data_IF_578295806254
#
_entry.id   IF_578295806254
#
_cell.length_a   1.000
_cell.length_b   1.000
_cell.length_c   1.000
_cell.angle_alpha   90.00
_cell.angle_beta   90.00
_cell.angle_gamma   90.00
#
_symmetry.space_group_name_H-M   'P 1'
#
loop_
_entity.id
_entity.type
_entity.pdbx_description
1 polymer ?
#
# COMPACT_ATOMS: atom_id res chain seq x y z
N UNK A 1 15.93 14.78 15.86
CA UNK A 1 16.78 15.35 14.97
C UNK A 1 16.06 14.75 13.48
N UNK A 2 15.20 15.35 12.88
CA UNK A 2 14.69 15.15 11.42
C UNK A 2 15.95 15.30 10.48
N UNK A 3 16.39 14.36 9.72
CA UNK A 3 17.33 14.29 8.75
C UNK A 3 16.96 15.23 8.08
N UNK A 4 17.07 16.24 7.40
CA UNK A 4 16.44 17.05 6.13
C UNK A 4 16.42 15.80 5.06
N UNK A 5 15.80 16.09 4.26
CA UNK A 5 15.78 15.75 2.64
C UNK A 5 17.11 15.77 2.10
N UNK A 6 17.82 14.78 1.81
CA UNK A 6 19.04 15.04 0.61
C UNK A 6 18.64 15.04 -0.42
N UNK A 7 17.85 16.38 -1.07
CA UNK A 7 17.25 16.42 -2.42
C UNK A 7 18.14 15.66 -3.72
N UNK A 8 19.42 16.16 -3.58
CA UNK A 8 20.63 15.77 -4.39
C UNK A 8 20.79 14.18 -4.32
N UNK A 9 20.82 13.50 -3.44
CA UNK A 9 20.77 12.38 -3.36
C UNK A 9 19.15 11.97 -4.11
N UNK A 10 18.18 12.24 -3.59
CA UNK A 10 16.81 12.41 -4.21
C UNK A 10 16.72 11.93 -6.09
N UNK A 11 17.21 13.11 -6.66
CA UNK A 11 17.20 13.72 -7.58
C UNK A 11 18.34 12.49 -8.67
N UNK A 12 19.89 12.33 -7.95
CA UNK A 12 20.58 11.27 -8.10
C UNK A 12 19.79 9.93 -8.50
N UNK A 13 19.17 9.07 -7.57
CA UNK A 13 18.47 8.04 -7.45
C UNK A 13 17.23 8.46 -8.47
N UNK A 14 16.86 9.36 -8.58
CA UNK A 14 15.60 8.95 -9.68
C UNK A 14 15.92 9.25 -11.25
N UNK A 15 17.28 9.63 -11.40
CA UNK A 15 18.08 9.96 -12.56
C UNK A 15 17.24 10.86 -14.00
N UNK A 16 17.05 9.86 -14.74
CA UNK A 16 15.98 9.85 -15.94
C UNK A 16 15.03 9.10 -15.81
N UNK A 17 14.84 8.12 -14.82
CA UNK A 17 13.85 7.49 -14.94
C UNK A 17 12.49 7.32 -14.44
N UNK A 18 11.52 7.42 -14.91
CA UNK A 18 10.03 7.10 -14.49
C UNK A 18 9.84 7.02 -12.90
N UNK A 19 9.26 7.52 -11.87
CA UNK A 19 9.79 7.38 -10.96
C UNK A 19 8.21 7.50 -10.41
N UNK A 20 8.16 6.98 -8.68
CA UNK A 20 7.03 6.96 -7.94
C UNK A 20 7.22 7.38 -6.48
N UNK A 21 6.91 8.83 -5.91
CA UNK A 21 6.42 8.98 -4.88
C UNK A 21 5.48 8.57 -4.17
N UNK A 22 5.99 7.87 -3.11
CA UNK A 22 4.64 7.65 -2.12
C UNK A 22 5.01 7.86 -0.51
N UNK A 23 3.64 7.27 0.30
CA UNK A 23 4.02 7.74 1.86
C UNK A 23 4.49 6.62 2.03
N UNK A 24 5.07 5.85 2.89
CA UNK A 24 5.21 4.51 3.78
C UNK A 24 4.13 5.25 5.08
N UNK A 25 3.55 3.99 5.43
CA UNK A 25 2.27 4.21 6.42
C UNK A 25 2.82 3.31 7.38
N UNK A 26 2.60 3.55 8.62
CA UNK A 26 2.95 2.94 10.00
C UNK A 26 1.44 2.41 10.18
N UNK A 27 2.09 1.07 10.59
CA UNK A 27 1.06 0.15 10.33
C UNK A 27 2.10 -1.76 10.04
N UNK A 28 1.16 -2.72 10.43
CA UNK A 28 1.35 -4.36 10.24
C UNK A 28 0.73 -4.69 8.34
N UNK A 29 2.38 -4.99 8.38
CA UNK A 29 2.23 -5.81 6.46
C UNK A 29 0.97 -7.05 6.84
N UNK A 30 0.51 -6.47 5.79
CA UNK A 30 -0.73 -7.57 5.45
C UNK A 30 -0.74 -8.29 3.99
N UNK A 31 -1.39 -10.15 3.78
CA UNK A 31 -1.26 -10.26 2.36
C UNK A 31 -2.78 -10.68 2.56
N UNK A 32 -3.51 -10.63 1.32
CA UNK A 32 -4.51 -10.66 1.22
C UNK A 32 -4.89 -11.26 -0.03
N UNK A 33 -5.88 -12.30 -0.15
CA UNK A 33 -5.73 -12.86 -1.55
C UNK A 33 -7.04 -13.43 -1.69
N UNK A 34 -7.69 -13.39 -3.14
CA UNK A 34 -8.84 -13.22 -3.53
C UNK A 34 -8.72 -14.61 -5.14
N UNK A 35 -9.74 -15.34 -4.99
CA UNK A 35 -10.07 -16.24 -6.16
C UNK A 35 -11.63 -16.22 -6.68
N UNK A 36 -11.66 -16.28 -7.94
CA UNK A 36 -12.90 -15.71 -8.18
C UNK A 36 -13.86 -14.90 -7.84
N UNK A 37 -13.21 -13.39 -7.25
CA UNK A 37 -13.68 -12.21 -6.92
C UNK A 37 -14.04 -12.74 -5.61
N UNK A 38 -13.85 -13.59 -5.03
CA UNK A 38 -13.93 -14.07 -3.40
C UNK A 38 -12.61 -13.93 -2.86
N UNK A 39 -12.44 -12.95 -1.39
CA UNK A 39 -11.59 -13.21 -0.41
C UNK A 39 -11.17 -14.35 0.29
N UNK A 40 -10.24 -14.76 0.02
CA UNK A 40 -10.13 -16.51 0.18
C UNK A 40 -9.07 -16.82 1.72
N UNK A 41 -7.84 -15.56 1.71
CA UNK A 41 -7.27 -15.58 2.63
C UNK A 41 -6.90 -14.09 2.91
N UNK A 42 -6.58 -13.55 4.17
CA UNK A 42 -5.98 -12.69 4.50
C UNK A 42 -5.38 -12.96 5.66
N UNK A 43 -3.80 -12.22 5.82
CA UNK A 43 -2.98 -12.91 6.98
C UNK A 43 -1.74 -11.27 7.28
N UNK A 44 -1.51 -11.71 8.29
CA UNK A 44 0.16 -10.67 8.55
C UNK A 44 0.77 -11.73 9.07
N UNK A 45 2.00 -11.64 9.43
CA UNK A 45 3.20 -12.08 9.90
C UNK A 45 2.73 -12.93 10.85
N UNK A 46 1.76 -12.42 11.82
CA UNK A 46 1.82 -13.16 13.14
C UNK A 46 0.00 -13.67 12.87
N UNK A 47 -0.68 -13.05 12.28
CA UNK A 47 -2.53 -13.22 12.19
C UNK A 47 -3.02 -13.65 11.27
N UNK A 48 -3.93 -14.65 11.05
CA UNK A 48 -4.63 -15.18 10.39
C UNK A 48 -6.56 -14.12 10.18
N UNK A 49 -6.19 -13.41 9.86
CA UNK A 49 -7.68 -12.37 9.97
C UNK A 49 -8.93 -13.17 9.12
N UNK A 50 -9.83 -12.36 10.32
CA UNK A 50 -11.24 -13.33 9.11
C UNK A 50 -11.67 -13.08 8.30
N UNK A 51 -12.35 -13.80 7.37
CA UNK A 51 -12.95 -14.04 5.87
C UNK A 51 -14.57 -12.90 5.85
N UNK A 52 -15.09 -13.07 7.26
CA UNK A 52 -16.63 -13.01 7.05
C UNK A 52 -16.41 -11.68 7.04
N UNK A 53 -17.69 -11.10 6.53
CA UNK A 53 -18.07 -9.64 6.32
C UNK A 53 -18.37 -8.71 7.74
N UNK A 54 -18.86 -9.34 8.87
CA UNK A 54 -19.29 -8.59 9.93
C UNK A 54 -17.68 -8.78 10.80
N UNK A 55 -16.78 -9.01 10.38
CA UNK A 55 -16.01 -9.33 10.85
C UNK A 55 -14.05 -8.93 10.22
N UNK A 56 -14.58 -8.43 8.88
CA UNK A 56 -13.44 -8.36 8.15
C UNK A 56 -12.85 -6.62 8.21
N UNK A 57 -11.98 -6.68 8.21
CA UNK A 57 -10.95 -5.39 8.55
C UNK A 57 -11.41 -4.24 7.21
N UNK A 58 -11.47 -2.88 7.73
CA UNK A 58 -11.98 -1.54 6.74
C UNK A 58 -11.09 -1.64 5.54
N UNK A 59 -11.44 -1.56 4.54
CA UNK A 59 -10.90 -1.28 3.25
C UNK A 59 -10.32 -2.44 2.92
N UNK A 60 -10.40 -3.68 3.55
CA UNK A 60 -10.94 -5.45 2.75
C UNK A 60 -11.76 -5.54 2.34
N UNK A 61 -12.64 -5.34 0.82
CA UNK A 61 -13.55 -5.64 0.43
C UNK A 61 -13.64 -7.43 0.14
N UNK A 62 -14.88 -7.92 0.61
CA UNK A 62 -15.13 -9.51 0.85
C UNK A 62 -15.08 -9.46 -1.19
N UNK A 63 -15.54 -9.30 -1.47
CA UNK A 63 -15.52 -9.55 -3.03
C UNK A 63 -14.92 -8.22 -4.08
N UNK A 64 -14.76 -8.51 -4.69
CA UNK A 64 -13.87 -7.92 -6.03
C UNK A 64 -14.51 -8.21 -7.60
N UNK A 65 -14.59 -6.74 -8.41
CA UNK A 65 -14.58 -7.07 -9.81
C UNK A 65 -14.06 -8.05 -10.55
N UNK A 66 -12.85 -8.47 -10.01
CA UNK A 66 -11.85 -9.70 -10.71
C UNK A 66 -11.69 -11.10 -10.35
N UNK A 67 -12.56 -11.75 -11.62
CA UNK A 67 -12.33 -13.22 -11.57
C UNK A 67 -10.96 -14.27 -11.08
N UNK A 68 -9.77 -13.42 -11.51
CA UNK A 68 -8.21 -13.54 -11.26
C UNK A 68 -7.91 -14.38 -9.88
N UNK A 69 -7.04 -15.04 -9.81
CA UNK A 69 -6.08 -15.19 -8.62
C UNK A 69 -5.29 -13.57 -8.59
N UNK A 70 -5.67 -13.58 -7.09
CA UNK A 70 -4.44 -12.19 -7.27
C UNK A 70 -4.46 -12.15 -6.28
N UNK A 71 -2.79 -11.50 -5.49
CA UNK A 71 -2.47 -11.25 -4.22
C UNK A 71 -2.41 -10.11 -4.17
N UNK A 72 -2.39 -9.62 -3.28
CA UNK A 72 -2.22 -7.98 -2.95
C UNK A 72 -1.90 -7.58 -1.48
N UNK A 73 -0.72 -6.97 -1.71
CA UNK A 73 0.00 -6.33 0.01
C UNK A 73 -0.20 -5.25 0.17
N UNK A 74 -0.26 -5.08 1.32
CA UNK A 74 -0.34 -3.64 2.08
C UNK A 74 -0.18 -3.66 3.28
N UNK A 75 -0.37 -2.10 4.18
CA UNK A 75 -0.60 -2.46 5.66
C UNK A 75 -2.25 -1.81 6.56
N UNK A 76 -2.18 -2.90 7.06
CA UNK A 76 -3.31 -2.63 8.10
C UNK A 76 -2.72 -1.39 8.67
N UNK A 77 -2.87 0.06 8.75
CA UNK A 77 -2.73 0.99 9.92
C UNK A 77 -4.17 1.26 10.60
N UNK A 78 -3.70 2.54 11.52
CA UNK A 78 -4.70 3.08 12.08
C UNK A 78 -4.49 4.19 12.22
N UNK A 79 -5.28 5.11 13.01
CA UNK A 79 -5.62 6.58 13.16
C UNK A 79 -5.14 6.85 14.39
N UNK A 80 -4.98 7.70 14.55
CA UNK A 80 -4.17 8.31 15.81
C UNK A 80 -4.91 8.07 17.54
N UNK A 81 -6.35 7.80 17.40
CA UNK A 81 -7.18 7.81 18.61
C UNK A 81 -7.19 6.25 18.72
N UNK A 82 -6.84 5.53 18.17
CA UNK A 82 -6.50 3.55 18.27
C UNK A 82 -5.34 3.93 19.07
N UNK A 83 -4.29 4.83 19.14
CA UNK A 83 -2.93 4.60 20.22
C UNK A 83 -3.55 5.54 21.51
N UNK A 84 -4.49 6.39 21.52
CA UNK A 84 -5.12 6.27 22.63
C UNK A 84 -5.83 5.89 23.49
N UNK A 85 -6.60 5.33 22.43
CA UNK A 85 -7.69 4.04 23.27
C UNK A 85 -6.77 2.80 23.44
N UNK A 86 -5.85 2.24 23.64
CA UNK A 86 -4.88 1.23 24.03
C UNK A 86 -3.42 1.69 24.84
N UNK A 87 -3.51 2.99 24.94
CA UNK A 87 -2.71 3.08 25.87
C UNK A 87 -1.32 3.10 25.07
N UNK A 88 -1.03 2.73 23.83
CA UNK A 88 0.14 2.68 23.32
C UNK A 88 1.26 3.40 23.24
N UNK A 89 2.26 3.19 22.87
CA UNK A 89 3.64 4.14 22.47
C UNK A 89 3.39 4.51 21.14
N UNK A 90 2.71 3.70 20.00
CA UNK A 90 3.05 3.41 18.95
C UNK A 90 1.65 2.82 17.75
N UNK A 91 1.12 3.28 17.07
CA UNK A 91 0.51 2.90 15.68
C UNK A 91 0.30 0.72 15.94
N UNK A 92 2.15 0.85 15.51
CA UNK A 92 2.12 -0.51 15.06
C UNK A 92 1.71 -1.89 16.52
N UNK A 93 2.49 -1.19 18.12
CA UNK A 93 1.26 -1.59 19.00
C UNK A 93 0.11 -1.88 19.70
N UNK A 94 -0.30 -0.38 18.61
CA UNK A 94 -1.86 -0.59 18.91
C UNK A 94 -3.24 -1.63 18.23
N UNK A 95 -1.93 -1.83 16.51
CA UNK A 95 -2.81 -2.72 15.91
C UNK A 95 -2.33 -4.09 16.24
N UNK A 96 -1.40 -4.39 16.71
CA UNK A 96 -1.09 -5.48 17.34
C UNK A 96 -1.98 -6.23 18.85
N UNK A 97 -2.68 -4.89 19.27
CA UNK A 97 -3.09 -5.56 20.61
C UNK A 97 -4.62 -5.39 20.42
N UNK A 98 -5.13 -4.82 19.24
CA UNK A 98 -6.57 -4.73 18.57
C UNK A 98 -6.52 -6.75 17.74
N UNK A 99 -5.37 -6.58 16.87
CA UNK A 99 -5.77 -8.05 16.01
C UNK A 99 -5.13 -9.08 17.43
N UNK A 100 -4.75 -9.24 18.65
CA UNK A 100 -4.74 -10.03 19.74
C UNK A 100 -6.09 -10.04 19.83
N UNK A 101 -6.97 -9.37 20.74
CA UNK A 101 -7.96 -8.83 21.18
C UNK A 101 -9.12 -9.54 20.20
N UNK A 102 -9.23 -9.64 18.71
CA UNK A 102 -10.06 -10.17 18.26
C UNK A 102 -10.55 -11.58 18.67
N UNK A 103 -9.44 -12.39 18.84
CA UNK A 103 -10.07 -13.31 19.02
C UNK A 103 -10.73 -13.82 20.53
N UNK A 104 -10.58 -12.51 21.51
CA UNK A 104 -11.53 -12.82 23.13
C UNK A 104 -12.70 -11.32 23.33
N UNK A 105 -12.80 -10.18 22.24
CA UNK A 105 -13.47 -9.67 22.66
C UNK A 105 -14.63 -9.61 22.63
N UNK A 106 -15.62 -8.54 23.03
CA UNK A 106 -17.17 -8.56 23.11
C UNK A 106 -17.02 -7.90 21.49
N UNK A 107 -18.34 -8.05 20.78
CA UNK A 107 -18.90 -7.86 19.67
C UNK A 107 -19.25 -5.76 20.17
N UNK A 108 -19.52 -5.56 20.66
CA UNK A 108 -19.75 -4.18 21.08
C UNK A 108 -18.52 -3.04 20.61
N UNK A 109 -16.80 -3.81 21.62
CA UNK A 109 -16.10 -2.89 21.94
C UNK A 109 -15.41 -3.37 20.61
N UNK A 110 -15.43 -4.52 19.59
CA UNK A 110 -14.63 -4.72 18.21
C UNK A 110 -15.44 -3.47 17.59
N UNK A 111 -16.58 -3.65 17.53
CA UNK A 111 -17.49 -2.55 16.54
C UNK A 111 -16.82 -1.24 16.59
N UNK A 112 -16.68 -0.30 17.71
CA UNK A 112 -15.97 0.47 17.75
C UNK A 112 -14.94 0.95 18.05
N UNK A 113 -14.09 -0.15 17.68
CA UNK A 113 -12.64 -0.35 17.23
C UNK A 113 -12.38 -0.24 15.83
N UNK A 114 -12.95 -1.25 15.37
CA UNK A 114 -13.09 -1.58 13.98
C UNK A 114 -12.70 -0.33 12.88
N UNK A 115 -13.73 1.17 12.96
CA UNK A 115 -13.73 2.27 12.43
C UNK A 115 -12.37 2.91 11.92
N UNK A 116 -11.70 2.75 13.71
CA UNK A 116 -10.17 3.32 13.22
C UNK A 116 -9.03 2.45 13.15
N UNK A 117 -9.37 1.25 12.17
CA UNK A 117 -8.43 0.41 11.40
C UNK A 117 -8.89 -0.25 10.07
N UNK A 118 -7.55 0.28 9.08
CA UNK A 118 -7.81 -0.12 7.56
C UNK A 118 -6.49 -0.70 7.20
N UNK A 119 -7.25 -1.39 6.16
CA UNK A 119 -5.85 -1.69 5.35
C UNK A 119 -5.75 -0.85 3.48
N UNK A 120 -4.48 -0.74 3.72
CA UNK A 120 -4.21 0.18 2.91
C UNK A 120 -3.76 -0.47 1.59
N UNK A 121 -3.85 -0.85 0.24
CA UNK A 121 -3.68 -1.44 -0.59
C UNK A 121 -1.91 -0.67 -1.32
N UNK A 122 -1.14 -1.46 -1.38
CA UNK A 122 0.30 -0.93 -1.97
C UNK A 122 1.23 -1.47 -3.07
N UNK A 123 0.54 -3.14 -2.95
CA UNK A 123 1.06 -3.95 -4.60
C UNK A 123 0.52 -4.80 -4.40
N UNK A 124 0.13 -4.71 -5.93
CA UNK A 124 -0.76 -6.11 -6.71
C UNK A 124 0.55 -7.12 -6.79
N UNK A 125 0.73 -8.29 -6.82
CA UNK A 125 1.73 -9.20 -6.21
C UNK A 125 0.91 -9.89 -8.12
N UNK A 126 1.85 -9.95 -9.16
CA UNK A 126 2.19 -11.18 -10.26
C UNK A 126 1.96 -12.71 -10.01
N UNK A 127 0.88 -13.49 -9.86
CA UNK A 127 1.02 -14.82 -9.68
C UNK A 127 1.21 -15.47 -10.88
N UNK A 128 2.31 -15.93 -11.31
CA UNK A 128 3.11 -16.70 -12.33
C UNK A 128 1.58 -17.04 -13.61
N UNK A 129 1.81 -16.13 -14.90
CA UNK A 129 1.50 -16.39 -15.90
C UNK A 129 0.10 -16.61 -16.24
N UNK A 130 -0.67 -17.00 -15.72
CA UNK A 130 -1.81 -17.97 -16.35
C UNK A 130 -2.91 -16.51 -16.54
N UNK A 131 -3.39 -16.02 -17.27
CA UNK A 131 -4.98 -14.71 -16.91
C UNK A 131 -5.51 -15.78 -18.16
N UNK A 132 -6.38 -16.59 -17.32
CA UNK A 132 -7.51 -17.35 -17.76
C UNK A 132 -8.90 -16.16 -17.78
N UNK A 133 -8.93 -15.14 -18.83
CA UNK A 133 -10.10 -14.30 -18.80
C UNK A 133 -11.59 -14.78 -18.73
N UNK A 134 -12.45 -14.50 -17.81
CA UNK A 134 -13.72 -13.86 -17.64
C UNK A 134 -14.07 -13.02 -17.03
N UNK A 135 -14.34 -12.07 -17.53
CA UNK A 135 -15.26 -10.91 -17.02
C UNK A 135 -14.77 -9.92 -18.21
N UNK A 136 -16.11 -8.60 -18.15
CA UNK A 136 -15.96 -7.84 -19.58
C UNK A 136 -14.79 -6.73 -18.71
N UNK A 137 -15.13 -6.13 -17.47
CA UNK A 137 -14.49 -5.06 -16.84
C UNK A 137 -13.47 -4.95 -16.24
N UNK A 138 -13.18 -6.41 -15.46
CA UNK A 138 -12.45 -7.01 -14.62
C UNK A 138 -10.78 -7.38 -15.38
N UNK A 139 -11.09 -8.11 -17.09
CA UNK A 139 -10.61 -7.94 -17.45
C UNK A 139 -9.52 -6.67 -18.19
N UNK A 140 -10.42 -5.69 -18.50
CA UNK A 140 -10.18 -4.39 -19.48
C UNK A 140 -9.25 -3.82 -18.59
N UNK A 141 -9.76 -3.67 -17.27
CA UNK A 141 -9.02 -2.48 -16.06
C UNK A 141 -7.36 -3.62 -16.03
N UNK A 142 -7.17 -4.87 -16.16
CA UNK A 142 -6.00 -5.91 -15.75
C UNK A 142 -5.52 -5.16 -17.70
N UNK A 143 -5.97 -5.79 -18.16
CA UNK A 143 -5.40 -5.29 -20.01
C UNK A 143 -4.98 -3.37 -20.17
N UNK A 144 -5.72 -2.83 -19.33
CA UNK A 144 -5.78 -1.53 -19.54
C UNK A 144 -4.33 -0.57 -18.59
N UNK A 145 -4.17 -1.63 -17.41
CA UNK A 145 -3.47 -1.10 -16.56
C UNK A 145 -1.83 -2.37 -16.27
N UNK A 146 -2.24 -2.83 -17.30
CA UNK A 146 -1.21 -4.13 -17.20
C UNK A 146 0.14 -4.10 -16.34
N UNK A 147 0.50 -3.72 -15.26
CA UNK A 147 1.70 -4.61 -14.75
C UNK A 147 3.16 -3.48 -15.17
N UNK A 148 2.90 -3.06 -16.36
CA UNK A 148 3.77 -2.29 -17.02
C UNK A 148 4.24 -1.02 -15.98
N UNK A 149 3.31 -0.70 -15.14
CA UNK A 149 4.10 0.59 -14.36
C UNK A 149 3.41 0.22 -12.76
N UNK A 150 4.26 0.63 -11.51
CA UNK A 150 3.70 0.87 -10.29
C UNK A 150 2.50 1.81 -10.05
N UNK A 151 2.63 2.66 -10.92
CA UNK A 151 1.02 3.85 -10.60
C UNK A 151 0.00 2.85 -11.22
N UNK A 152 -0.08 2.39 -12.49
CA UNK A 152 -1.11 1.19 -13.04
C UNK A 152 -1.39 0.55 -11.95
N UNK A 153 -0.75 -0.32 -11.21
CA UNK A 153 -0.69 -1.20 -10.37
C UNK A 153 -1.92 -0.80 -9.06
N UNK A 154 -1.16 0.66 -8.70
CA UNK A 154 -1.89 1.58 -8.01
C UNK A 154 -3.52 1.86 -8.71
N UNK A 155 -3.73 2.50 -9.83
CA UNK A 155 -4.74 2.82 -10.07
C UNK A 155 -5.36 1.57 -10.63
N UNK A 156 -5.53 0.44 -10.47
CA UNK A 156 -6.03 -1.30 -11.06
C UNK A 156 -6.43 -1.12 -9.42
N UNK A 157 -5.52 -1.33 -8.23
CA UNK A 157 -6.30 -1.47 -7.17
C UNK A 157 -7.19 -0.49 -6.57
N UNK A 158 -7.29 0.91 -6.91
CA UNK A 158 -8.27 1.53 -6.76
C UNK A 158 -9.50 1.43 -7.32
N UNK A 159 -9.38 0.89 -9.15
CA UNK A 159 -10.82 0.60 -9.70
C UNK A 159 -11.47 -0.62 -9.13
N UNK A 160 -10.88 -1.47 -8.54
CA UNK A 160 -10.91 -2.54 -7.83
C UNK A 160 -11.62 -2.30 -5.96
N UNK A 161 -11.89 -1.05 -5.41
CA UNK A 161 -11.99 -0.17 -4.52
C UNK A 161 -11.62 -0.59 -3.08
N UNK A 162 -9.87 -0.97 -3.48
CA UNK A 162 -8.97 -0.55 -2.33
C UNK A 162 -9.08 0.81 -2.19
N UNK A 163 -8.62 1.22 -0.42
CA UNK A 163 -7.72 2.20 -0.59
C UNK A 163 -6.53 2.20 -0.86
N UNK A 164 -6.18 2.91 -1.47
CA UNK A 164 -4.08 2.99 -2.15
C UNK A 164 -3.48 4.18 -1.57
N UNK A 165 -2.06 3.85 -1.13
CA UNK A 165 -1.64 4.87 -0.77
C UNK A 165 -1.12 6.57 -1.56
N UNK A 166 -1.54 6.95 -1.08
CA UNK A 166 -1.36 8.60 -1.34
C UNK A 166 -0.14 8.58 -1.89
N UNK A 167 0.32 8.72 -3.36
CA UNK A 167 1.19 9.06 -4.54
C UNK A 167 1.25 9.63 -5.42
N UNK A 168 2.71 9.95 -6.23
CA UNK A 168 2.87 11.36 -7.23
C UNK A 168 3.47 10.33 -7.99
N UNK A 169 3.72 10.50 -9.77
CA UNK A 169 4.13 10.03 -10.54
C UNK A 169 5.35 11.10 -10.79
N UNK A 170 6.36 11.00 -10.84
CA UNK A 170 7.50 11.76 -11.48
C UNK A 170 8.14 10.93 -13.15
N UNK A 171 7.47 11.74 -14.32
CA UNK A 171 7.20 11.53 -15.38
C UNK A 171 8.10 12.26 -16.04
N UNK A 172 8.43 13.88 -15.65
CA UNK A 172 8.92 15.28 -16.68
C UNK A 172 10.45 15.61 -16.12
N UNK A 173 10.49 15.94 -16.59
CA UNK A 173 12.03 16.83 -16.38
C UNK A 173 12.04 17.83 -15.13
N UNK A 174 10.79 18.37 -15.52
CA UNK A 174 10.36 19.65 -14.51
C UNK A 174 10.01 19.21 -13.21
N UNK A 175 9.73 17.73 -13.05
CA UNK A 175 9.19 17.02 -11.54
C UNK A 175 10.60 16.74 -10.99
N UNK A 176 11.94 16.63 -11.33
CA UNK A 176 13.02 16.14 -11.09
C UNK A 176 13.69 17.56 -10.34
N UNK A 177 13.19 18.47 -10.27
CA UNK A 177 13.93 20.13 -9.26
C UNK A 177 13.46 19.44 -8.27
N UNK A 178 14.48 20.34 -7.21
CA UNK A 178 14.41 20.31 -5.87
C UNK A 178 12.93 21.09 -5.50
N UNK A 179 12.55 22.03 -5.87
CA UNK A 179 10.76 22.63 -5.88
C UNK A 179 9.98 21.72 -5.54
N UNK A 180 9.85 21.14 -7.38
CA UNK A 180 8.49 20.64 -7.43
C UNK A 180 8.92 19.38 -6.71
N UNK A 181 10.14 18.73 -6.07
CA UNK A 181 9.50 17.28 -5.51
C UNK A 181 9.35 17.68 -4.24
N UNK A 182 9.64 19.08 -3.40
CA UNK A 182 9.01 19.47 -2.49
C UNK A 182 7.40 19.52 -2.28
N UNK A 183 7.01 20.12 -3.27
CA UNK A 183 5.78 20.38 -3.58
C UNK A 183 4.94 19.12 -3.12
N UNK A 184 5.40 17.82 -4.23
CA UNK A 184 4.98 16.69 -4.53
C UNK A 184 4.78 15.91 -2.57
N UNK A 185 5.90 16.32 -2.34
CA UNK A 185 5.88 15.45 -1.34
C UNK A 185 4.88 16.40 0.54
N UNK A 186 4.92 17.31 -0.35
CA UNK A 186 4.10 18.46 0.29
C UNK A 186 2.36 18.04 0.14
N UNK A 187 1.86 17.70 -1.15
CA UNK A 187 0.73 17.07 -1.47
C UNK A 187 0.35 15.75 -0.54
N UNK A 188 1.58 15.09 -0.82
CA UNK A 188 1.04 13.52 -0.30
C UNK A 188 0.94 13.87 0.90
N UNK A 189 1.86 14.28 1.66
CA UNK A 189 1.57 14.95 3.06
C UNK A 189 0.24 15.18 3.77
N UNK A 190 -0.24 16.09 3.00
CA UNK A 190 -1.76 16.67 3.17
C UNK A 190 -2.52 15.80 2.96
N UNK A 191 -2.53 14.98 1.76
CA UNK A 191 -3.59 14.00 1.42
C UNK A 191 -3.09 13.15 2.53
N UNK A 192 -2.20 12.55 3.29
CA UNK A 192 -1.93 11.72 3.78
C UNK A 192 -2.63 12.25 5.48
N UNK A 193 -2.72 13.63 5.83
CA UNK A 193 -3.16 14.01 7.05
C UNK A 193 -4.87 14.19 7.08
N UNK A 194 -4.79 14.43 5.58
CA UNK A 194 -6.92 14.79 5.38
C UNK A 194 -7.24 12.82 5.93
N UNK A 195 -6.35 12.36 5.28
CA UNK A 195 -7.16 10.66 5.67
C UNK A 195 -6.82 10.16 6.88
N UNK A 196 -6.19 11.32 8.17
CA UNK A 196 -5.80 10.89 9.70
C UNK A 196 -4.87 9.51 9.72
N UNK A 197 -4.12 9.54 8.46
CA UNK A 197 -2.65 8.48 8.71
C UNK A 197 -1.64 9.37 8.62
N UNK A 198 -0.63 8.41 9.34
CA UNK A 198 0.70 8.38 10.15
C UNK A 198 1.44 8.07 9.25
N UNK A 199 2.30 8.89 8.14
CA UNK A 199 3.49 8.41 7.72
C UNK A 199 4.06 8.58 8.50
N UNK A 200 5.03 7.34 8.16
CA UNK A 200 6.90 6.58 8.87
C UNK A 200 7.98 7.78 8.25
N UNK A 201 7.94 7.32 6.56
CA UNK A 201 8.77 7.95 6.03
C UNK A 201 7.78 7.98 4.57
N UNK A 202 8.79 8.26 3.10
CA UNK A 202 8.77 8.09 2.12
C UNK A 202 9.47 7.33 0.92
N UNK A 203 8.81 7.19 0.37
CA UNK A 203 10.03 6.16 -0.49
C UNK A 203 9.32 6.14 -2.15
N UNK A 204 10.98 6.71 -2.99
CA UNK A 204 10.64 6.67 -4.28
C UNK A 204 11.05 5.60 -4.51
N UNK A 205 10.59 5.15 -5.96
CA UNK A 205 10.54 3.79 -6.40
C UNK A 205 10.49 4.07 -8.06
N UNK A 206 11.10 2.92 -8.65
CA UNK A 206 11.35 3.19 -10.09
C UNK A 206 9.43 2.29 -10.30
N UNK A 207 9.03 3.46 -11.51
CA UNK A 207 7.85 2.93 -12.11
C UNK A 207 8.12 2.23 -13.21
N UNK A 208 8.76 1.39 -13.49
CA UNK A 208 8.89 0.50 -14.48
C UNK A 208 8.65 -0.55 -13.71
N UNK A 209 7.89 -1.05 -13.67
CA UNK A 209 7.39 -3.00 -12.87
C UNK A 209 8.44 -3.76 -13.70
N UNK A 210 8.12 -4.23 -14.87
CA UNK A 210 8.96 -5.12 -15.23
C UNK A 210 11.19 -4.82 -15.04
N UNK A 211 11.41 -4.10 -15.01
CA UNK A 211 12.56 -3.46 -14.62
C UNK A 211 12.57 -3.46 -13.34
N UNK A 212 12.06 -3.23 -12.43
CA UNK A 212 12.11 -3.85 -11.02
C UNK A 212 11.95 -5.11 -11.11
N UNK A 213 11.18 -6.29 -11.23
CA UNK A 213 10.97 -7.24 -11.19
C UNK A 213 12.68 -8.24 -11.61
N UNK A 214 12.82 -7.23 -12.76
CA UNK A 214 14.80 -8.12 -13.18
C UNK A 214 15.68 -7.56 -11.81
N UNK A 215 15.40 -6.69 -11.82
CA UNK A 215 16.32 -6.32 -10.80
C UNK A 215 16.28 -7.07 -9.55
N UNK A 216 15.01 -7.57 -9.07
CA UNK A 216 14.91 -8.01 -7.73
C UNK A 216 15.45 -9.45 -7.81
N UNK A 217 15.01 -10.08 -9.18
CA UNK A 217 15.44 -11.28 -9.68
C UNK A 217 17.25 -11.25 -9.91
N UNK A 218 17.58 -10.22 -10.33
CA UNK A 218 19.25 -10.47 -10.09
C UNK A 218 19.97 -10.55 -8.69
N UNK A 219 19.99 -11.71 -8.26
CA UNK A 219 20.83 -11.89 -6.79
C UNK A 219 22.50 -10.99 -6.60
N UNK A 220 23.01 -10.38 -7.54
CA UNK A 220 23.95 -9.70 -7.81
C UNK A 220 23.98 -8.57 -7.66
N UNK A 221 22.62 -7.51 -7.84
CA UNK A 221 22.28 -6.61 -7.96
C UNK A 221 22.57 -5.55 -6.23
N UNK A 222 23.04 -4.76 -6.98
CA UNK A 222 23.47 -3.82 -5.48
C UNK A 222 22.57 -2.58 -5.68
N UNK A 223 21.92 -2.93 -6.88
CA UNK A 223 21.48 -1.74 -7.50
C UNK A 223 19.72 -1.58 -6.72
N UNK A 224 19.39 -0.32 -6.01
CA UNK A 224 18.59 -0.03 -5.16
C UNK A 224 17.44 0.26 -6.45
N UNK A 225 16.03 -0.65 -6.37
CA UNK A 225 14.98 0.33 -6.80
C UNK A 225 14.17 1.33 -6.38
N UNK A 226 14.50 1.44 -5.22
CA UNK A 226 13.61 2.16 -4.34
C UNK A 226 14.81 2.96 -3.32
N UNK A 227 14.32 4.02 -2.78
CA UNK A 227 14.94 4.96 -1.07
C UNK A 227 14.00 5.87 -0.70
N UNK A 228 14.21 5.24 0.55
CA UNK A 228 13.95 5.84 1.89
C UNK A 228 13.72 7.28 2.33
N UNK A 229 13.22 8.24 1.93
CA UNK A 229 13.81 9.04 3.05
C UNK A 229 12.49 9.57 4.05
N UNK A 230 13.01 10.47 5.10
CA UNK A 230 11.92 10.94 5.92
C UNK A 230 11.72 12.30 6.02
N UNK A 231 10.46 13.07 6.23
CA UNK A 231 10.37 14.18 5.56
C UNK A 231 10.32 15.40 7.21
#
# INVERSE_FOLDING_TARGET
MSNAINYAELIRFIGSRNSVICCNLVGEECTIEYANGRLIRSETQKYSLPLAESDSINGIPIGIACKQHIIIKGWITADTKLIKKYNKRNIKSAINSYLKLKTDATKEEETKTKQHIMFVANELVDIDGYYEWYDDVSEEIFKTNNNSSYCNQLNCLDDLGFEILPHAAITKAVDRTEIRLQEIIEEINQTTKMRERIADDYIVRYNDTPYVKMLKKSSNSKVKFEYAFSW
#
